data_IF_639059968522
#
_entry.id   IF_639059968522
#
_cell.length_a   1.000
_cell.length_b   1.000
_cell.length_c   1.000
_cell.angle_alpha   90.00
_cell.angle_beta   90.00
_cell.angle_gamma   90.00
#
_symmetry.space_group_name_H-M   'P 1'
#
loop_
_entity.id
_entity.type
_entity.pdbx_description
1 polymer ?
#
# COMPACT_ATOMS: atom_id res chain seq x y z
N UNK A 1 2.82 4.16 -35.19
CA UNK A 1 1.88 5.19 -35.19
C UNK A 1 1.72 6.04 -34.28
N UNK A 2 1.92 6.65 -33.68
CA UNK A 2 1.56 7.41 -32.45
C UNK A 2 0.56 8.92 -33.39
N UNK A 3 0.34 9.74 -32.75
CA UNK A 3 -0.62 10.76 -32.65
C UNK A 3 -2.05 10.52 -33.30
N UNK A 4 -2.94 10.90 -32.50
CA UNK A 4 -4.45 11.59 -32.52
C UNK A 4 -5.53 10.54 -31.51
N UNK A 5 -5.41 11.25 -30.62
CA UNK A 5 -6.69 11.62 -29.21
C UNK A 5 -5.77 12.55 -28.76
N UNK A 6 -6.23 13.24 -29.26
CA UNK A 6 -6.12 15.03 -28.00
C UNK A 6 -6.91 16.09 -28.97
N UNK A 7 -8.11 16.26 -28.29
CA UNK A 7 -8.72 17.27 -29.12
C UNK A 7 -10.20 17.63 -28.98
N UNK A 8 -10.90 17.50 -28.03
CA UNK A 8 -12.05 17.53 -27.39
C UNK A 8 -12.02 17.02 -26.16
N UNK A 9 -11.79 18.36 -25.11
CA UNK A 9 -13.23 18.15 -23.66
C UNK A 9 -12.77 19.32 -23.53
N UNK A 10 -11.84 20.50 -23.95
CA UNK A 10 -11.69 21.79 -22.86
C UNK A 10 -12.78 22.40 -22.68
N UNK A 11 -14.17 21.89 -21.99
CA UNK A 11 -15.13 22.76 -21.46
C UNK A 11 -15.24 23.39 -20.09
N UNK A 12 -14.90 24.22 -20.13
CA UNK A 12 -14.48 25.63 -19.67
C UNK A 12 -14.87 25.16 -18.06
N UNK A 13 -14.25 25.52 -16.92
CA UNK A 13 -13.76 25.40 -15.73
C UNK A 13 -14.25 27.10 -15.35
N UNK A 14 -15.40 27.24 -14.49
CA UNK A 14 -16.08 28.78 -14.06
C UNK A 14 -14.73 29.31 -13.13
N UNK A 15 -14.46 30.15 -13.47
CA UNK A 15 -13.00 31.06 -12.95
C UNK A 15 -14.35 31.50 -11.06
N UNK A 16 -13.55 30.79 -10.41
CA UNK A 16 -13.83 31.65 -9.06
C UNK A 16 -12.95 31.63 -8.07
N UNK A 17 -11.92 32.39 -8.18
CA UNK A 17 -10.66 32.48 -7.29
C UNK A 17 -11.34 33.34 -5.84
N UNK A 18 -12.54 33.35 -6.05
CA UNK A 18 -13.36 33.98 -4.53
C UNK A 18 -14.08 33.12 -3.43
N UNK A 19 -13.80 31.95 -3.70
CA UNK A 19 -14.44 30.97 -2.50
C UNK A 19 -12.95 30.36 -1.79
N UNK A 20 -12.39 30.09 -2.21
CA UNK A 20 -11.48 29.47 -1.63
C UNK A 20 -11.18 29.63 -0.70
N UNK A 21 -10.82 31.34 -0.43
CA UNK A 21 -10.59 31.88 0.59
C UNK A 21 -11.06 32.13 1.85
N UNK A 22 -12.44 31.40 2.37
CA UNK A 22 -13.49 31.63 2.99
C UNK A 22 -13.60 30.35 4.03
N UNK A 23 -13.05 28.87 3.97
CA UNK A 23 -12.99 27.91 4.72
C UNK A 23 -11.75 28.17 5.80
N UNK A 24 -11.31 28.90 6.26
CA UNK A 24 -10.37 29.47 7.29
C UNK A 24 -11.37 29.14 8.79
N UNK A 25 -11.08 28.21 9.49
CA UNK A 25 -11.48 27.41 10.76
C UNK A 25 -12.05 28.62 11.69
N UNK A 26 -13.11 29.21 12.35
CA UNK A 26 -13.54 29.33 13.52
C UNK A 26 -12.64 29.68 14.89
N UNK A 27 -12.56 31.09 15.16
CA UNK A 27 -11.71 30.72 16.58
C UNK A 27 -11.57 29.90 17.54
N UNK A 28 -13.04 29.21 18.00
CA UNK A 28 -13.31 28.28 18.63
C UNK A 28 -12.34 26.93 17.77
N UNK A 29 -12.24 26.73 16.65
CA UNK A 29 -11.41 25.54 16.51
C UNK A 29 -10.07 25.25 16.44
N UNK A 30 -9.67 26.79 16.05
CA UNK A 30 -7.77 27.03 16.49
C UNK A 30 -7.78 26.81 18.20
N UNK A 31 -8.58 27.08 18.70
CA UNK A 31 -8.34 26.88 20.53
C UNK A 31 -8.47 25.00 20.82
N UNK A 32 -9.15 24.40 20.25
CA UNK A 32 -9.13 22.83 20.13
C UNK A 32 -8.14 22.67 19.58
N UNK A 33 -7.37 22.87 18.36
CA UNK A 33 -5.98 22.52 17.93
C UNK A 33 -5.01 22.33 18.67
N UNK A 34 -5.45 23.28 20.11
CA UNK A 34 -3.57 22.89 20.79
C UNK A 34 -3.47 22.03 21.17
N UNK A 35 -3.10 20.89 20.38
CA UNK A 35 -2.09 20.06 20.85
C UNK A 35 -0.90 20.41 20.82
N UNK A 36 -0.08 20.16 21.81
CA UNK A 36 1.29 20.51 22.09
C UNK A 36 2.24 20.36 20.69
N UNK A 37 2.00 21.30 19.48
CA UNK A 37 2.79 21.46 18.02
C UNK A 37 4.39 20.65 18.49
N UNK A 38 4.24 19.59 17.51
CA UNK A 38 5.87 18.91 17.93
C UNK A 38 7.25 19.95 17.32
N UNK A 39 7.92 20.38 17.57
CA UNK A 39 9.40 20.67 17.11
C UNK A 39 9.89 20.09 16.10
N UNK A 40 9.53 20.39 14.48
CA UNK A 40 10.31 19.56 13.25
C UNK A 40 11.95 20.15 13.53
N UNK A 41 13.28 19.14 14.60
CA UNK A 41 13.93 19.46 14.46
C UNK A 41 14.94 18.71 13.39
N UNK A 42 15.75 19.04 12.65
CA UNK A 42 16.78 18.51 11.88
C UNK A 42 17.34 17.58 12.51
N UNK A 43 17.73 16.68 11.96
CA UNK A 43 18.62 15.57 12.52
C UNK A 43 19.88 15.42 11.54
N UNK A 44 19.59 15.58 10.38
CA UNK A 44 21.03 15.32 9.47
C UNK A 44 20.79 16.46 8.52
N UNK A 45 21.74 17.05 7.91
CA UNK A 45 22.16 17.53 6.98
C UNK A 45 22.82 16.85 6.10
N UNK A 46 22.68 16.39 4.33
CA UNK A 46 22.78 15.87 3.46
C UNK A 46 23.97 16.54 2.73
N UNK A 47 25.45 16.24 2.86
CA UNK A 47 26.70 16.52 2.18
C UNK A 47 26.14 16.92 0.83
N UNK A 48 26.58 18.14 0.70
CA UNK A 48 26.82 19.00 -0.78
C UNK A 48 25.08 19.45 -1.19
N UNK A 49 24.19 19.58 -0.29
CA UNK A 49 22.94 19.71 -0.23
C UNK A 49 22.61 21.54 -0.46
N UNK A 50 21.71 21.55 -0.97
CA UNK A 50 21.22 23.30 -0.12
C UNK A 50 21.05 23.82 0.60
N UNK A 51 20.91 22.42 1.59
CA UNK A 51 20.35 22.88 3.25
C UNK A 51 21.86 23.52 3.88
N UNK A 52 23.15 22.07 3.61
CA UNK A 52 24.37 22.65 3.66
C UNK A 52 25.08 23.81 3.08
N UNK A 53 24.59 24.29 1.75
CA UNK A 53 25.06 25.53 1.64
C UNK A 53 24.57 26.59 2.19
N UNK A 54 23.60 26.81 2.98
CA UNK A 54 22.78 27.80 3.66
C UNK A 54 22.88 27.68 5.14
N UNK A 55 24.05 26.88 5.37
CA UNK A 55 24.77 26.59 7.01
C UNK A 55 23.37 26.04 7.74
N UNK A 56 22.48 25.39 7.60
CA UNK A 56 21.36 24.54 8.62
C UNK A 56 22.31 23.45 8.71
N UNK A 57 22.11 22.86 10.19
CA UNK A 57 22.27 22.33 10.96
C UNK A 57 21.99 21.60 11.80
N UNK A 58 22.21 20.05 12.19
CA UNK A 58 21.83 19.44 13.11
C UNK A 58 21.55 20.06 14.34
N UNK A 59 20.34 20.02 15.14
CA UNK A 59 19.47 20.21 15.99
C UNK A 59 19.15 21.93 15.54
N UNK A 60 18.69 22.17 14.47
CA UNK A 60 18.10 23.72 14.09
C UNK A 60 16.68 23.00 13.90
N UNK A 61 15.59 24.18 14.29
CA UNK A 61 14.34 24.11 13.91
C UNK A 61 13.69 24.44 12.73
N UNK A 62 13.05 23.91 11.50
CA UNK A 62 12.19 24.09 11.14
C UNK A 62 10.92 24.78 11.68
N UNK A 63 10.97 26.41 11.57
CA UNK A 63 9.30 26.40 12.34
C UNK A 63 8.28 27.17 11.22
N UNK A 64 8.88 27.32 9.69
CA UNK A 64 7.53 27.23 9.00
C UNK A 64 8.12 27.50 7.18
N UNK A 65 7.59 27.07 6.37
CA UNK A 65 7.46 26.89 4.64
C UNK A 65 6.67 27.74 4.09
N UNK A 66 7.13 29.01 3.72
CA UNK A 66 7.14 30.08 2.87
C UNK A 66 5.18 30.87 3.83
N UNK A 67 5.92 31.09 5.02
CA UNK A 67 5.38 31.63 5.74
C UNK A 67 3.87 30.86 6.72
N UNK A 68 4.07 29.31 6.08
CA UNK A 68 3.10 28.72 6.59
C UNK A 68 3.26 28.00 7.52
N UNK A 69 2.80 27.43 8.52
CA UNK A 69 3.28 26.60 10.11
C UNK A 69 2.75 24.56 9.12
N UNK A 70 3.84 24.33 9.75
CA UNK A 70 3.79 22.80 9.39
C UNK A 70 3.00 21.83 10.19
N UNK A 71 2.35 21.13 9.88
CA UNK A 71 1.82 19.68 10.88
C UNK A 71 2.68 18.62 11.14
N UNK A 72 3.10 17.87 9.49
CA UNK A 72 3.46 16.40 9.52
C UNK A 72 4.22 16.91 8.13
N UNK A 73 4.81 15.98 7.60
CA UNK A 73 5.44 15.16 6.63
C UNK A 73 4.90 15.61 5.27
N UNK A 74 3.51 15.28 5.35
CA UNK A 74 2.65 15.53 4.23
C UNK A 74 2.52 17.34 3.96
N UNK A 75 2.27 18.51 4.85
CA UNK A 75 2.75 19.83 4.85
C UNK A 75 4.29 19.76 4.15
N UNK A 76 5.12 19.58 4.76
CA UNK A 76 6.27 19.78 4.55
C UNK A 76 6.58 19.23 3.16
N UNK A 77 6.23 18.09 2.53
CA UNK A 77 6.24 17.68 0.92
C UNK A 77 5.09 18.83 -0.04
N UNK A 78 4.72 19.23 0.27
CA UNK A 78 3.58 20.15 -0.40
C UNK A 78 4.38 20.95 -0.70
N UNK A 79 4.80 21.79 0.35
CA UNK A 79 5.27 23.50 0.60
C UNK A 79 6.64 23.54 -0.26
N UNK A 80 7.49 22.01 0.01
CA UNK A 80 8.90 22.39 -0.35
C UNK A 80 8.80 22.00 -2.18
N UNK A 81 7.66 22.00 -2.54
CA UNK A 81 7.22 20.98 -3.66
C UNK A 81 6.90 22.34 -5.04
N UNK A 82 7.92 23.09 -4.95
CA UNK A 82 7.94 24.63 -5.35
C UNK A 82 9.46 25.04 -6.22
N UNK A 83 9.37 25.66 -7.05
CA UNK A 83 10.90 26.94 -7.59
C UNK A 83 11.16 27.32 -6.71
N UNK A 84 10.46 28.24 -5.80
CA UNK A 84 10.97 29.12 -4.76
C UNK A 84 9.98 29.09 -3.57
N UNK A 85 11.10 28.56 -2.36
CA UNK A 85 10.49 28.43 -0.79
C UNK A 85 11.10 29.43 0.35
N UNK A 86 10.53 30.14 1.06
CA UNK A 86 10.77 30.63 2.13
C UNK A 86 10.74 29.76 3.48
N UNK A 87 12.14 29.69 4.17
CA UNK A 87 12.23 28.63 4.98
C UNK A 87 12.43 29.53 6.63
N UNK A 88 11.64 29.36 7.07
CA UNK A 88 12.01 30.08 9.00
C UNK A 88 12.91 29.08 9.84
N UNK A 89 14.20 28.66 9.61
CA UNK A 89 15.16 28.25 10.84
C UNK A 89 15.46 29.00 12.11
N UNK A 90 15.36 28.27 13.38
CA UNK A 90 15.11 28.57 14.32
C UNK A 90 16.77 27.62 14.72
N UNK A 91 17.84 28.44 14.20
CA UNK A 91 19.27 27.67 15.06
C UNK A 91 19.34 27.38 16.27
N UNK A 92 19.93 26.26 16.62
CA UNK A 92 20.31 25.87 18.29
C UNK A 92 20.54 26.79 19.42
N UNK A 93 21.18 28.14 19.10
CA UNK A 93 21.30 29.26 19.53
C UNK A 93 19.83 29.89 19.82
N UNK A 94 19.05 29.98 19.37
CA UNK A 94 17.62 30.73 19.46
C UNK A 94 17.52 31.68 18.62
N UNK A 95 18.56 31.96 17.42
CA UNK A 95 18.11 32.81 16.64
C UNK A 95 17.20 32.55 15.49
N UNK A 96 16.92 33.56 15.10
CA UNK A 96 15.55 33.14 13.81
C UNK A 96 15.97 33.50 12.28
N UNK A 97 16.48 32.48 11.41
CA UNK A 97 16.81 33.05 9.73
C UNK A 97 15.82 32.66 8.97
N UNK A 98 15.45 34.10 8.60
CA UNK A 98 14.61 33.43 7.19
C UNK A 98 15.48 33.55 5.72
N UNK A 99 15.25 32.54 4.84
CA UNK A 99 16.32 31.21 3.81
C UNK A 99 15.32 31.83 2.99
N UNK A 100 16.22 32.21 1.73
CA UNK A 100 15.05 32.41 0.46
C UNK A 100 16.09 30.96 -0.36
N UNK A 101 14.82 30.59 -0.98
CA UNK A 101 15.69 29.17 -1.71
C UNK A 101 15.20 29.28 -3.16
N UNK A 102 15.67 29.49 -4.34
CA UNK A 102 15.47 28.90 -5.51
C UNK A 102 16.26 27.53 -6.46
N UNK A 103 15.07 26.58 -6.53
CA UNK A 103 15.76 25.27 -6.71
C UNK A 103 14.73 24.99 -7.98
N UNK A 104 15.49 23.32 -8.52
CA UNK A 104 14.11 22.92 -9.38
C UNK A 104 12.86 22.39 -8.52
N UNK A 105 11.83 22.49 -9.03
CA UNK A 105 10.26 22.24 -8.90
C UNK A 105 10.76 20.77 -7.79
N UNK A 106 11.21 19.65 -8.22
CA UNK A 106 11.19 18.74 -7.40
C UNK A 106 12.50 18.37 -6.71
N UNK A 107 13.56 19.57 -6.56
CA UNK A 107 14.87 19.08 -5.80
C UNK A 107 14.66 19.13 -4.06
N UNK A 108 15.08 18.21 -3.48
CA UNK A 108 15.23 18.00 -2.02
C UNK A 108 16.17 19.39 -1.36
N UNK A 109 15.69 19.77 -0.38
CA UNK A 109 16.90 20.85 0.04
C UNK A 109 18.59 20.31 0.81
N UNK A 110 17.65 18.26 1.32
CA UNK A 110 18.91 17.67 1.49
C UNK A 110 18.91 17.60 3.72
N UNK A 111 17.29 17.94 4.20
CA UNK A 111 17.03 18.27 5.59
C UNK A 111 16.47 16.53 5.88
N UNK A 112 16.45 15.52 7.02
CA UNK A 112 16.48 14.79 8.01
C UNK A 112 15.68 15.21 9.07
N UNK A 113 14.49 14.56 9.47
CA UNK A 113 13.90 15.01 10.81
C UNK A 113 14.32 13.79 11.50
N UNK A 114 14.11 14.65 13.15
CA UNK A 114 14.82 12.80 14.26
C UNK A 114 13.43 12.35 13.92
N UNK A 115 12.00 12.59 13.73
CA UNK A 115 10.96 11.56 13.36
C UNK A 115 10.48 12.29 11.86
N UNK A 116 10.76 11.08 11.20
CA UNK A 116 10.08 10.98 9.47
C UNK A 116 9.00 10.82 9.90
N UNK A 117 7.99 10.86 10.46
CA UNK A 117 6.42 11.90 10.09
C UNK A 117 6.50 13.52 10.15
N UNK A 118 7.42 13.62 10.96
CA UNK A 118 7.53 15.17 11.70
C UNK A 118 6.51 15.61 12.26
N UNK A 119 5.24 14.45 13.09
CA UNK A 119 4.61 14.38 14.38
C UNK A 119 4.57 12.55 14.96
N UNK A 120 3.86 12.32 15.58
CA UNK A 120 3.81 10.99 16.25
C UNK A 120 2.97 10.16 15.22
N UNK A 121 3.58 9.13 15.65
CA UNK A 121 2.87 7.38 14.90
C UNK A 121 0.96 7.78 15.31
N UNK A 122 0.29 7.35 14.22
CA UNK A 122 -0.96 7.40 14.93
C UNK A 122 -1.78 5.44 14.76
N UNK A 123 -1.46 5.16 16.31
CA UNK A 123 -1.97 3.60 16.25
C UNK A 123 -3.03 3.55 15.54
N UNK A 124 -3.40 2.14 15.07
CA UNK A 124 -4.89 1.64 14.82
C UNK A 124 -5.96 1.31 15.99
N UNK A 125 -6.68 2.03 15.91
CA UNK A 125 -7.60 1.86 17.36
C UNK A 125 -8.78 0.50 16.79
N UNK A 126 -8.68 -0.39 16.03
CA UNK A 126 -9.18 -1.36 15.74
C UNK A 126 -9.07 -2.36 16.19
N UNK A 127 -10.12 -3.95 16.26
CA UNK A 127 -9.73 -4.47 16.83
C UNK A 127 -10.21 -5.88 15.72
N UNK A 128 -9.47 -5.65 14.36
CA UNK A 128 -10.01 -6.45 13.33
C UNK A 128 -10.03 -7.95 14.06
N UNK A 129 -11.51 -9.12 13.57
CA UNK A 129 -11.55 -10.61 13.91
C UNK A 129 -9.98 -11.04 12.70
N UNK A 130 -9.69 -10.21 11.58
CA UNK A 130 -8.22 -11.03 11.15
C UNK A 130 -7.37 -10.13 11.19
N UNK A 131 -7.17 -9.47 12.63
CA UNK A 131 -5.72 -8.60 12.50
C UNK A 131 -4.46 -9.43 12.49
N UNK A 132 -3.95 -9.90 11.54
CA UNK A 132 -2.68 -10.14 11.42
C UNK A 132 -1.43 -10.06 12.51
N UNK A 133 -1.50 -8.66 13.30
CA UNK A 133 -0.38 -8.59 14.63
C UNK A 133 -0.94 -8.71 16.31
N UNK A 134 -2.32 -9.38 16.26
CA UNK A 134 -3.14 -10.26 16.73
C UNK A 134 -2.46 -11.71 16.93
N UNK A 135 -2.11 -11.93 15.92
CA UNK A 135 -1.92 -13.28 15.63
C UNK A 135 0.16 -13.61 15.68
N UNK A 136 0.63 -12.64 16.25
CA UNK A 136 2.23 -12.74 16.13
C UNK A 136 2.53 -13.75 17.61
N UNK A 137 3.26 -14.45 17.48
CA UNK A 137 4.28 -14.92 18.63
C UNK A 137 4.41 -13.66 19.09
N UNK A 138 4.27 -14.03 21.03
CA UNK A 138 4.69 -13.06 22.14
C UNK A 138 6.36 -13.31 22.59
N UNK A 139 6.50 -12.25 22.95
CA UNK A 139 7.97 -12.02 23.44
C UNK A 139 8.69 -11.54 22.62
N UNK A 140 8.65 -11.24 20.73
CA UNK A 140 9.16 -10.66 19.81
C UNK A 140 9.62 -9.46 20.20
N UNK A 141 9.96 -8.32 19.50
CA UNK A 141 10.67 -6.90 19.54
C UNK A 141 9.13 -6.03 19.44
N UNK A 142 9.20 -4.98 20.48
CA UNK A 142 7.99 -4.43 20.46
C UNK A 142 7.55 -3.70 18.95
N UNK A 143 8.56 -3.00 18.40
CA UNK A 143 8.02 -2.67 16.90
C UNK A 143 7.16 -3.40 16.55
N UNK A 144 7.56 -5.06 16.22
CA UNK A 144 6.23 -6.01 15.50
C UNK A 144 4.60 -5.94 16.19
N UNK A 145 4.84 -5.07 17.20
CA UNK A 145 3.51 -5.18 18.03
C UNK A 145 2.20 -3.96 17.50
N UNK A 146 3.43 -2.75 16.56
CA UNK A 146 3.01 -2.26 16.27
C UNK A 146 1.44 -1.54 15.31
N UNK A 147 0.04 -2.01 15.52
CA UNK A 147 -0.71 -1.86 14.15
C UNK A 147 -0.66 0.09 14.04
N UNK A 148 -0.56 -0.40 12.89
CA UNK A 148 -0.25 1.13 11.79
C UNK A 148 -1.72 1.36 11.33
N UNK A 149 -2.25 2.36 11.09
CA UNK A 149 -3.59 2.93 10.31
C UNK A 149 -3.56 4.75 10.27
N UNK A 150 -2.51 4.85 9.92
CA UNK A 150 -1.78 6.41 9.71
C UNK A 150 -1.96 6.52 8.08
N UNK A 151 -2.61 7.90 7.77
CA UNK A 151 -3.25 8.15 6.81
C UNK A 151 -2.14 8.63 5.73
N UNK A 152 -0.96 9.06 6.58
CA UNK A 152 0.39 9.46 5.90
C UNK A 152 1.32 8.28 5.61
N UNK A 153 1.28 7.25 6.02
CA UNK A 153 2.04 6.39 5.41
C UNK A 153 1.16 5.42 3.80
N UNK A 154 0.28 5.69 3.92
CA UNK A 154 -0.45 5.89 2.30
C UNK A 154 0.14 5.94 1.84
N UNK A 155 0.80 7.66 1.47
CA UNK A 155 1.21 8.22 0.61
C UNK A 155 3.13 7.36 1.12
N UNK A 156 3.23 7.85 1.70
CA UNK A 156 4.82 7.18 1.42
C UNK A 156 5.72 5.82 1.72
N UNK A 157 4.57 5.34 1.86
CA UNK A 157 5.02 3.61 2.09
C UNK A 157 4.14 2.91 1.46
N UNK A 158 2.66 3.12 1.22
CA UNK A 158 1.69 2.46 0.34
C UNK A 158 0.40 1.42 1.08
N UNK A 159 0.62 2.04 2.60
CA UNK A 159 0.20 1.12 3.50
C UNK A 159 -1.36 1.56 3.27
N UNK A 160 -2.57 0.31 3.54
CA UNK A 160 -3.83 0.31 3.38
C UNK A 160 -4.31 0.87 4.57
N UNK A 161 -4.84 1.82 4.53
CA UNK A 161 -5.46 2.53 5.66
C UNK A 161 -7.22 1.95 6.01
N UNK A 162 -7.83 1.61 6.98
CA UNK A 162 -9.39 1.72 7.18
C UNK A 162 -10.31 2.99 7.24
N UNK A 163 -9.66 4.12 7.26
CA UNK A 163 -10.26 5.10 7.22
C UNK A 163 -11.06 5.20 8.25
N UNK A 164 -10.93 4.90 9.43
CA UNK A 164 -11.74 4.79 10.83
C UNK A 164 -10.98 6.42 11.99
N UNK A 165 -9.52 6.14 11.55
CA UNK A 165 -8.25 6.81 12.34
C UNK A 165 -8.38 8.23 11.67
N UNK A 166 -8.85 8.65 10.59
CA UNK A 166 -8.81 9.40 9.76
C UNK A 166 -9.35 10.63 10.17
N UNK A 167 -9.50 11.93 10.28
CA UNK A 167 -10.38 12.90 10.99
C UNK A 167 -10.93 14.02 9.87
N UNK A 168 -11.66 15.05 9.80
CA UNK A 168 -12.14 15.63 8.18
C UNK A 168 -11.33 16.47 8.28
N UNK A 169 -10.42 17.20 9.03
CA UNK A 169 -9.04 17.75 8.60
C UNK A 169 -7.98 16.94 7.89
N UNK A 170 -7.89 15.99 8.50
CA UNK A 170 -6.95 14.87 7.27
C UNK A 170 -7.68 14.93 5.95
N UNK A 171 -8.88 14.77 5.60
CA UNK A 171 -9.66 14.53 4.57
C UNK A 171 -9.35 15.90 3.26
N UNK A 172 -9.69 17.33 4.22
CA UNK A 172 -9.85 18.20 4.07
C UNK A 172 -8.01 18.69 2.89
N UNK A 173 -7.01 18.11 3.72
CA UNK A 173 -5.69 18.66 3.89
C UNK A 173 -5.16 17.33 1.85
N UNK A 174 -5.30 15.98 2.51
CA UNK A 174 -5.41 15.29 0.93
C UNK A 174 -6.34 15.45 -0.30
N UNK A 175 -7.43 16.47 0.03
CA UNK A 175 -8.05 16.69 -1.02
C UNK A 175 -7.62 17.93 -1.44
N UNK A 176 -7.18 18.91 -0.50
CA UNK A 176 -6.89 20.58 -0.68
C UNK A 176 -4.79 20.33 -1.83
N UNK A 177 -4.34 18.98 -1.03
CA UNK A 177 -3.00 18.72 -1.79
C UNK A 177 -3.27 17.82 -2.63
N UNK A 178 -4.08 17.61 -3.34
CA UNK A 178 -4.41 16.23 -4.26
C UNK A 178 -3.26 15.29 -4.43
N UNK A 179 -3.32 14.81 -3.04
CA UNK A 179 -2.72 13.80 -2.78
C UNK A 179 -3.12 12.67 -3.12
N UNK A 180 -2.22 11.70 -4.21
CA UNK A 180 -2.90 10.35 -4.42
C UNK A 180 -1.87 9.18 -5.35
N UNK A 181 -2.15 7.86 -4.96
CA UNK A 181 -3.23 7.31 -4.52
C UNK A 181 -3.40 7.13 -3.06
N UNK A 182 -4.78 6.74 -2.43
CA UNK A 182 -5.41 6.91 -1.59
C UNK A 182 -5.25 5.29 -1.16
N UNK A 183 -4.41 4.12 -0.34
CA UNK A 183 -4.90 2.97 -0.56
C UNK A 183 -5.66 2.35 0.99
N UNK A 184 -6.86 2.10 0.43
CA UNK A 184 -7.82 1.86 1.66
C UNK A 184 -8.17 0.38 1.82
N UNK A 185 -8.29 -0.02 2.93
CA UNK A 185 -8.79 -1.24 3.52
C UNK A 185 -10.36 -1.68 3.97
N UNK A 186 -11.08 -1.77 2.91
CA UNK A 186 -12.69 -1.78 2.90
C UNK A 186 -12.82 -2.91 3.48
N UNK A 187 -12.20 -4.11 3.18
CA UNK A 187 -13.31 -5.49 3.89
C UNK A 187 -14.75 -5.74 3.69
N UNK A 188 -15.61 -5.08 3.28
CA UNK A 188 -16.76 -4.91 3.33
C UNK A 188 -17.51 -3.73 3.16
N UNK A 189 -18.77 -3.17 1.99
CA UNK A 189 -19.24 -2.13 1.74
C UNK A 189 -20.60 -2.21 2.84
N UNK A 190 -20.92 -3.51 3.26
CA UNK A 190 -21.45 -3.49 4.08
C UNK A 190 -21.49 -2.81 5.60
N UNK A 191 -21.94 -1.65 6.12
CA UNK A 191 -21.65 -1.12 7.53
C UNK A 191 -21.78 -1.63 8.25
N UNK A 192 -22.76 -2.45 8.35
CA UNK A 192 -22.70 -3.22 10.07
C UNK A 192 -22.42 -4.29 10.11
N UNK A 193 -22.00 -5.41 9.00
CA UNK A 193 -20.80 -6.22 8.76
C UNK A 193 -19.42 -5.64 9.02
N UNK A 194 -18.77 -3.99 8.65
CA UNK A 194 -17.92 -3.20 8.66
C UNK A 194 -17.70 -3.33 10.38
N UNK A 195 -18.74 -3.23 10.92
CA UNK A 195 -18.37 -2.79 12.21
C UNK A 195 -18.03 -3.87 12.98
N UNK A 196 -18.62 -4.92 12.45
CA UNK A 196 -18.21 -6.25 13.27
C UNK A 196 -17.12 -6.83 13.11
N UNK A 197 -16.82 -6.89 11.71
CA UNK A 197 -15.23 -7.05 11.37
C UNK A 197 -14.07 -6.47 12.20
N UNK A 198 -13.75 -5.08 11.70
CA UNK A 198 -13.38 -4.29 12.55
C UNK A 198 -13.17 -3.89 14.82
N UNK A 199 -14.35 -4.89 14.92
CA UNK A 199 -14.72 -4.63 16.07
C UNK A 199 -14.96 -2.79 16.50
N UNK A 200 -15.68 -2.08 15.59
CA UNK A 200 -15.25 -0.75 16.13
C UNK A 200 -16.66 -0.20 15.62
N UNK A 201 -17.41 0.57 16.16
CA UNK A 201 -18.68 0.93 16.00
C UNK A 201 -18.96 2.06 15.16
N UNK A 202 -17.83 2.94 14.50
CA UNK A 202 -17.75 3.71 13.60
C UNK A 202 -17.29 3.44 11.97
N UNK A 203 -16.77 2.13 12.27
CA UNK A 203 -16.23 1.52 10.72
C UNK A 203 -17.75 1.64 9.71
N UNK A 204 -18.13 1.78 10.09
CA UNK A 204 -19.37 1.36 8.72
C UNK A 204 -19.88 3.38 8.08
N UNK A 205 -19.72 4.15 9.10
CA UNK A 205 -19.98 5.55 8.78
C UNK A 205 -18.39 6.09 8.43
N UNK A 206 -17.05 5.57 8.22
CA UNK A 206 -16.09 5.71 7.71
C UNK A 206 -16.27 5.31 6.46
N UNK A 207 -16.99 4.28 5.88
CA UNK A 207 -17.32 4.51 4.54
C UNK A 207 -17.63 5.80 3.94
N UNK A 208 -18.58 6.49 4.40
CA UNK A 208 -18.70 7.71 3.61
C UNK A 208 -17.39 8.63 3.00
N UNK A 209 -16.25 8.65 3.86
CA UNK A 209 -15.42 9.47 3.64
C UNK A 209 -14.64 8.72 1.99
N UNK A 210 -15.15 7.84 1.59
CA UNK A 210 -14.53 7.20 0.05
C UNK A 210 -15.10 8.39 -1.01
N UNK A 211 -16.98 8.99 -0.31
CA UNK A 211 -17.48 10.04 -1.50
C UNK A 211 -16.22 10.97 -1.47
N UNK A 212 -15.87 11.39 -0.27
CA UNK A 212 -15.32 12.83 -0.66
C UNK A 212 -14.31 12.38 -1.35
N UNK A 213 -13.51 11.60 -1.65
CA UNK A 213 -12.05 11.61 -2.60
C UNK A 213 -12.79 11.04 -3.50
N UNK A 214 -13.70 10.56 -3.83
CA UNK A 214 -14.40 10.46 -5.40
C UNK A 214 -14.58 11.64 -5.85
N UNK A 215 -15.66 12.78 -4.84
CA UNK A 215 -16.02 13.81 -5.44
C UNK A 215 -14.68 14.65 -5.73
N UNK A 216 -13.84 14.53 -5.14
CA UNK A 216 -12.33 15.55 -5.70
C UNK A 216 -11.73 14.84 -6.09
N UNK A 217 -12.10 13.72 -7.12
CA UNK A 217 -11.35 13.20 -8.15
C UNK A 217 -10.07 12.51 -7.58
N UNK A 218 -9.47 12.08 -6.56
CA UNK A 218 -8.38 11.39 -5.85
C UNK A 218 -8.49 10.13 -6.31
N UNK A 219 -6.94 9.73 -6.76
CA UNK A 219 -7.20 8.36 -7.13
C UNK A 219 -7.24 7.23 -5.77
N UNK A 220 -7.39 6.30 -6.40
CA UNK A 220 -7.81 4.77 -5.00
C UNK A 220 -7.04 4.11 -5.48
N UNK A 221 -6.94 2.80 -4.28
CA UNK A 221 -6.80 1.61 -4.84
C UNK A 221 -7.75 0.43 -3.32
N UNK A 222 -8.16 -0.19 -3.56
CA UNK A 222 -8.94 -0.98 -2.36
C UNK A 222 -8.26 -2.40 -2.03
N UNK A 223 -8.47 -2.76 -0.88
CA UNK A 223 -8.30 -4.12 -0.42
C UNK A 223 -9.36 -4.69 0.18
N UNK A 224 -9.60 -5.72 0.27
CA UNK A 224 -10.68 -6.70 1.25
C UNK A 224 -9.94 -7.93 1.58
N UNK A 225 -10.13 -8.30 2.90
CA UNK A 225 -9.05 -9.20 3.46
C UNK A 225 -10.87 -10.28 3.64
N UNK A 226 -10.07 -11.20 2.83
CA UNK A 226 -11.77 -12.08 2.87
C UNK A 226 -11.41 -13.51 3.93
N UNK A 227 -12.55 -12.96 4.57
CA UNK A 227 -13.09 -13.99 5.70
C UNK A 227 -13.72 -15.36 5.47
N UNK A 228 -13.53 -16.29 5.91
CA UNK A 228 -14.65 -17.44 5.18
C UNK A 228 -15.32 -17.41 6.31
N UNK A 229 -16.97 -17.61 5.22
CA UNK A 229 -18.01 -17.65 6.10
C UNK A 229 -18.55 -16.04 6.60
N UNK A 230 -17.77 -14.97 6.52
CA UNK A 230 -17.81 -13.82 6.88
C UNK A 230 -18.61 -12.86 5.73
N UNK A 231 -17.43 -12.38 4.95
CA UNK A 231 -17.68 -11.80 4.37
C UNK A 231 -17.42 -12.24 2.35
N UNK A 232 -17.50 -13.47 2.90
CA UNK A 232 -17.24 -14.18 1.63
C UNK A 232 -18.83 -14.48 0.75
N UNK A 233 -18.93 -14.46 -0.93
CA UNK A 233 -20.21 -15.11 -1.27
C UNK A 233 -21.09 -13.91 -1.49
N UNK A 234 -21.77 -14.00 -1.10
CA UNK A 234 -23.11 -12.74 -1.49
C UNK A 234 -22.52 -11.27 -0.87
N UNK A 235 -21.82 -11.33 0.50
CA UNK A 235 -21.09 -10.21 1.08
C UNK A 235 -20.13 -9.67 -0.25
N UNK A 236 -19.49 -10.39 -0.56
CA UNK A 236 -18.17 -10.46 -1.50
C UNK A 236 -18.92 -9.58 -2.58
N UNK A 237 -19.87 -10.18 -3.68
CA UNK A 237 -20.41 -9.70 -4.75
C UNK A 237 -21.34 -8.58 -4.64
N UNK A 238 -22.24 -8.67 -3.33
CA UNK A 238 -22.80 -6.70 -2.54
C UNK A 238 -21.15 -6.12 -3.18
N UNK A 239 -19.96 -6.18 -1.82
CA UNK A 239 -19.08 -5.07 -1.67
C UNK A 239 -18.64 -4.77 -3.07
N UNK A 240 -18.33 -5.40 -4.25
CA UNK A 240 -17.50 -5.35 -5.65
C UNK A 240 -18.74 -3.96 -6.34
N UNK A 241 -19.58 -4.77 -6.61
CA UNK A 241 -20.73 -4.10 -6.91
C UNK A 241 -21.04 -2.32 -6.19
N UNK A 242 -20.95 -2.37 -5.04
CA UNK A 242 -21.16 -1.19 -4.81
C UNK A 242 -19.69 -0.44 -4.45
N UNK A 243 -18.59 -0.96 -4.82
CA UNK A 243 -17.48 -0.23 -4.95
C UNK A 243 -16.89 -0.19 -6.36
N UNK A 244 -18.25 -0.78 -7.61
CA UNK A 244 -17.84 -0.07 -8.85
C UNK A 244 -18.78 1.20 -9.45
N UNK A 245 -18.82 1.59 -8.31
CA UNK A 245 -19.88 3.23 -8.38
C UNK A 245 -18.21 4.35 -7.85
N UNK A 246 -17.34 3.75 -7.74
CA UNK A 246 -16.17 4.68 -7.69
C UNK A 246 -15.35 4.96 -8.66
N UNK A 247 -15.76 3.89 -9.76
CA UNK A 247 -15.06 3.99 -11.08
C UNK A 247 -15.19 5.16 -11.76
N UNK A 248 -13.78 6.09 -12.30
CA UNK A 248 -12.64 5.65 -12.61
C UNK A 248 -11.68 5.64 -11.44
N UNK A 249 -11.94 6.24 -10.36
CA UNK A 249 -11.25 6.72 -9.18
C UNK A 249 -10.98 5.81 -8.20
N UNK A 250 -11.50 4.74 -8.23
CA UNK A 250 -11.28 3.66 -7.44
C UNK A 250 -10.75 2.46 -8.74
N UNK A 251 -9.15 3.01 -8.67
CA UNK A 251 -8.29 1.91 -9.50
C UNK A 251 -8.41 0.67 -9.98
N UNK A 252 -8.26 0.09 -8.42
CA UNK A 252 -8.42 -1.23 -8.65
C UNK A 252 -9.19 -2.18 -7.21
N UNK A 253 -9.42 -2.84 -6.85
CA UNK A 253 -9.54 -3.53 -5.66
C UNK A 253 -8.77 -5.08 -5.31
N UNK A 254 -8.02 -5.02 -4.32
CA UNK A 254 -7.11 -6.72 -4.18
C UNK A 254 -8.20 -7.29 -3.30
N UNK A 255 -8.61 -8.63 -3.66
CA UNK A 255 -9.16 -9.32 -2.58
C UNK A 255 -8.22 -10.55 -2.41
N UNK A 256 -7.84 -10.60 -1.00
CA UNK A 256 -6.75 -11.47 -0.50
C UNK A 256 -7.58 -11.87 0.86
N UNK A 257 -6.94 -13.61 0.82
CA UNK A 257 -7.38 -14.88 1.71
C UNK A 257 -7.13 -13.93 3.34
N UNK A 258 -7.78 -14.32 3.88
CA UNK A 258 -7.32 -14.29 5.04
C UNK A 258 -6.03 -15.02 5.82
N UNK A 259 -4.95 -14.32 6.27
CA UNK A 259 -3.97 -15.83 6.79
C UNK A 259 -3.93 -15.95 8.01
N UNK A 260 -3.77 -17.23 8.32
CA UNK A 260 -4.41 -17.46 9.79
C UNK A 260 -3.11 -18.45 10.43
N UNK A 261 -2.35 -17.82 11.76
CA UNK A 261 -1.12 -18.16 12.34
C UNK A 261 -1.89 -19.46 13.91
N UNK A 262 -0.53 -19.69 13.83
CA UNK A 262 -1.11 -21.07 14.90
C UNK A 262 -1.10 -20.18 16.34
N UNK A 263 -1.24 -18.96 15.93
CA UNK A 263 -1.25 -18.16 17.57
C UNK A 263 -2.51 -17.47 17.86
N UNK A 264 -3.76 -18.18 17.41
CA UNK A 264 -5.05 -17.59 17.31
C UNK A 264 -5.55 -17.89 19.15
N UNK A 265 -5.33 -18.40 19.62
CA UNK A 265 -5.86 -19.04 20.83
C UNK A 265 -6.53 -17.45 21.71
N UNK A 266 -7.76 -17.53 21.81
CA UNK A 266 -8.60 -16.62 22.30
C UNK A 266 -9.43 -15.31 21.06
N UNK A 267 -8.94 -15.62 19.79
CA UNK A 267 -9.00 -14.59 18.94
C UNK A 267 -10.52 -15.10 18.63
N UNK A 268 -10.99 -14.15 17.38
CA UNK A 268 -12.29 -14.57 16.80
C UNK A 268 -12.04 -15.69 15.77
N UNK A 269 -12.97 -17.07 15.96
CA UNK A 269 -12.89 -18.03 15.25
C UNK A 269 -12.68 -18.17 13.78
N UNK A 270 -11.84 -18.26 13.04
CA UNK A 270 -11.74 -18.21 11.60
C UNK A 270 -11.44 -19.46 10.70
N UNK A 271 -11.91 -19.48 9.74
CA UNK A 271 -11.43 -20.77 8.62
C UNK A 271 -10.45 -20.68 7.52
N UNK A 272 -10.00 -21.39 7.57
CA UNK A 272 -9.24 -21.16 6.03
C UNK A 272 -9.94 -21.42 5.18
N UNK A 273 -9.47 -20.84 3.81
CA UNK A 273 -10.26 -21.75 2.51
C UNK A 273 -9.71 -22.82 2.27
N UNK A 274 -10.68 -23.55 1.63
CA UNK A 274 -10.10 -24.98 0.33
C UNK A 274 -10.09 -24.50 -0.47
N UNK A 275 -9.66 -25.68 -1.37
CA UNK A 275 -9.65 -25.50 -3.07
C UNK A 275 -11.00 -24.95 -3.89
N UNK A 276 -11.71 -25.75 -2.51
CA UNK A 276 -13.16 -25.81 -3.47
C UNK A 276 -14.23 -24.34 -3.84
N UNK A 277 -13.68 -23.69 -2.12
CA UNK A 277 -13.67 -22.36 -1.67
C UNK A 277 -13.37 -21.56 -2.45
N UNK A 278 -11.56 -21.83 -3.02
CA UNK A 278 -10.75 -20.74 -3.80
C UNK A 278 -11.42 -20.34 -5.13
N UNK A 279 -12.10 -21.77 -5.58
CA UNK A 279 -12.58 -21.51 -7.33
C UNK A 279 -13.99 -20.56 -7.41
N UNK A 280 -15.04 -21.16 -5.83
CA UNK A 280 -16.05 -20.19 -6.00
C UNK A 280 -15.79 -18.63 -5.91
N UNK A 281 -14.55 -18.17 -5.28
CA UNK A 281 -14.27 -16.81 -5.39
C UNK A 281 -13.61 -16.37 -6.56
N UNK A 282 -12.59 -17.13 -7.14
CA UNK A 282 -12.12 -17.19 -8.34
C UNK A 282 -12.87 -16.69 -9.55
N UNK A 283 -14.33 -17.76 -9.64
CA UNK A 283 -15.19 -17.50 -10.92
C UNK A 283 -16.21 -16.07 -10.15
N UNK A 284 -16.17 -16.09 -8.95
CA UNK A 284 -17.10 -14.54 -8.55
C UNK A 284 -16.15 -13.15 -8.98
N UNK A 285 -14.94 -13.43 -8.70
CA UNK A 285 -14.10 -12.41 -9.24
C UNK A 285 -14.05 -12.08 -10.64
N UNK A 286 -13.52 -13.05 -12.06
CA UNK A 286 -13.26 -13.54 -13.07
C UNK A 286 -14.75 -12.80 -14.24
N UNK A 287 -15.90 -13.01 -12.94
CA UNK A 287 -17.04 -12.66 -13.58
C UNK A 287 -17.37 -11.04 -13.64
N UNK A 288 -17.06 -10.65 -12.20
CA UNK A 288 -16.97 -9.07 -12.66
C UNK A 288 -15.80 -8.64 -12.99
N UNK A 289 -14.67 -9.13 -13.58
CA UNK A 289 -13.73 -8.62 -14.55
C UNK A 289 -14.01 -8.36 -15.74
N UNK A 290 -14.80 -9.55 -16.04
CA UNK A 290 -15.31 -9.64 -17.49
C UNK A 290 -16.44 -8.60 -17.96
N UNK A 291 -17.03 -8.41 -16.62
CA UNK A 291 -18.67 -7.53 -16.95
C UNK A 291 -18.15 -5.70 -16.73
N UNK A 292 -16.83 -5.30 -15.77
CA UNK A 292 -16.00 -4.13 -15.47
C UNK A 292 -15.40 -3.71 -16.62
N UNK A 293 -14.72 -5.00 -17.47
CA UNK A 293 -13.79 -4.64 -18.75
C UNK A 293 -14.56 -5.19 -19.78
N UNK A 294 -15.50 -5.06 -20.08
CA UNK A 294 -16.70 -5.14 -21.39
C UNK A 294 -16.88 -3.22 -21.25
N UNK A 295 -17.31 -2.92 -19.97
CA UNK A 295 -17.91 -1.29 -19.50
C UNK A 295 -16.56 -0.24 -19.72
N UNK A 296 -15.64 -0.69 -18.97
CA UNK A 296 -14.64 0.26 -18.82
C UNK A 296 -13.07 0.23 -19.00
N UNK A 297 -13.18 -0.77 -19.80
CA UNK A 297 -11.83 -1.13 -20.38
C UNK A 297 -10.48 -1.54 -19.20
N UNK A 298 -11.24 -1.87 -18.12
CA UNK A 298 -10.03 -2.64 -17.14
C UNK A 298 -11.06 -3.86 -16.11
N UNK A 299 -10.06 -4.67 -15.39
CA UNK A 299 -10.44 -5.33 -15.04
C UNK A 299 -11.05 -5.50 -13.31
N UNK A 300 -10.16 -3.86 -12.90
CA UNK A 300 -10.83 -3.69 -11.59
C UNK A 300 -10.55 -4.33 -10.33
N UNK A 301 -11.31 -5.61 -10.13
CA UNK A 301 -11.28 -6.41 -8.70
C UNK A 301 -9.89 -7.22 -9.47
N UNK A 302 -9.37 -7.74 -8.40
CA UNK A 302 -8.00 -8.54 -8.58
C UNK A 302 -8.35 -9.58 -7.22
N UNK A 303 -8.22 -10.72 -7.89
CA UNK A 303 -7.46 -11.92 -6.76
C UNK A 303 -6.18 -12.31 -6.73
N UNK A 304 -5.58 -12.31 -5.31
CA UNK A 304 -4.21 -12.11 -5.22
C UNK A 304 -4.27 -14.00 -5.35
N UNK A 305 -2.86 -14.00 -6.15
CA UNK A 305 -2.14 -15.07 -6.25
C UNK A 305 -2.56 -16.23 -5.37
N UNK A 306 -2.24 -16.31 -4.18
CA UNK A 306 -2.65 -17.39 -3.12
C UNK A 306 -3.82 -17.97 -3.69
N UNK A 307 -5.16 -17.48 -4.43
CA UNK A 307 -6.29 -17.74 -4.59
C UNK A 307 -6.26 -19.17 -5.49
N UNK A 308 -5.48 -18.80 -6.87
CA UNK A 308 -4.56 -19.27 -7.89
C UNK A 308 -4.24 -20.89 -7.45
N UNK A 309 -3.32 -20.56 -6.73
CA UNK A 309 -2.44 -21.46 -6.04
C UNK A 309 -3.37 -22.30 -5.05
N UNK A 310 -4.20 -21.68 -4.15
CA UNK A 310 -5.19 -22.65 -3.51
C UNK A 310 -6.08 -23.67 -4.23
N UNK A 311 -6.60 -22.44 -5.34
CA UNK A 311 -7.65 -23.77 -6.51
C UNK A 311 -7.05 -24.44 -7.29
N UNK A 312 -5.50 -24.66 -7.37
CA UNK A 312 -4.81 -25.43 -8.44
C UNK A 312 -5.12 -24.42 -9.75
N UNK A 313 -5.24 -23.16 -10.16
CA UNK A 313 -5.57 -23.24 -11.42
C UNK A 313 -4.44 -22.10 -11.66
N UNK A 314 -4.36 -21.90 -13.09
CA UNK A 314 -3.72 -21.04 -14.44
C UNK A 314 -3.47 -19.35 -13.63
N UNK A 315 -2.44 -18.73 -13.00
CA UNK A 315 -2.40 -17.25 -13.65
C UNK A 315 -2.77 -16.61 -14.69
N UNK A 316 -3.82 -15.57 -14.71
CA UNK A 316 -4.24 -14.75 -15.42
C UNK A 316 -2.71 -14.14 -16.50
N UNK A 317 -2.60 -13.89 -17.73
CA UNK A 317 -2.40 -13.62 -18.20
C UNK A 317 -1.91 -12.06 -18.20
N UNK A 318 -0.11 -10.89 -18.37
CA UNK A 318 -0.14 -10.02 -17.84
C UNK A 318 -1.24 -9.28 -18.31
N UNK A 319 -1.90 -8.85 -19.21
CA UNK A 319 -2.78 -8.52 -19.58
C UNK A 319 -3.86 -8.18 -18.65
N UNK A 320 -4.71 -8.93 -17.62
CA UNK A 320 -5.88 -9.08 -17.10
C UNK A 320 -5.53 -8.37 -15.97
N UNK A 321 -3.56 -8.23 -15.14
CA UNK A 321 -3.34 -7.26 -14.12
C UNK A 321 -3.54 -5.67 -14.62
N UNK A 322 -3.95 -5.40 -15.02
CA UNK A 322 -3.79 -3.59 -15.37
C UNK A 322 -2.87 -3.00 -15.03
N UNK A 323 -1.51 -3.25 -15.65
CA UNK A 323 -0.10 -2.77 -14.97
C UNK A 323 0.06 -3.37 -13.77
N UNK A 324 -0.18 -4.06 -13.39
CA UNK A 324 0.53 -4.47 -12.26
C UNK A 324 -0.09 -3.86 -10.71
N UNK A 325 -1.33 -2.79 -10.58
CA UNK A 325 -1.07 -1.43 -9.56
C UNK A 325 -0.98 -2.48 -8.04
N UNK A 326 -1.94 -3.33 -7.64
CA UNK A 326 -1.76 -4.51 -6.48
C UNK A 326 -0.99 -5.36 -6.29
N UNK A 327 0.32 -5.27 -7.00
CA UNK A 327 1.37 -5.86 -6.49
C UNK A 327 2.19 -6.41 -5.13
N UNK A 328 2.26 -5.21 -4.05
CA UNK A 328 2.39 -5.26 -2.91
C UNK A 328 1.32 -6.53 -2.57
N UNK A 329 -0.01 -6.52 -2.82
CA UNK A 329 -1.10 -7.31 -1.81
C UNK A 329 -0.50 -8.63 -2.67
N UNK A 330 0.02 -9.25 -3.50
CA UNK A 330 0.11 -10.48 -3.93
C UNK A 330 -0.54 -10.78 -4.91
N UNK A 331 -0.42 -9.82 -5.97
CA UNK A 331 -1.52 -9.93 -7.12
C UNK A 331 -0.63 -9.58 -8.25
N UNK A 332 -0.21 -11.10 -8.96
CA UNK A 332 0.23 -11.03 -10.32
C UNK A 332 1.55 -10.47 -9.91
N UNK A 333 2.47 -11.22 -8.99
CA UNK A 333 3.88 -11.41 -8.64
C UNK A 333 4.24 -12.44 -9.42
N UNK A 334 3.50 -13.65 -9.24
CA UNK A 334 3.89 -15.27 -10.11
C UNK A 334 3.38 -14.94 -11.53
N UNK A 335 2.92 -14.21 -11.99
CA UNK A 335 3.10 -13.73 -13.12
C UNK A 335 4.08 -12.83 -13.78
N UNK A 336 4.06 -11.80 -13.02
CA UNK A 336 5.37 -10.84 -13.42
C UNK A 336 6.93 -11.77 -13.64
N UNK A 337 6.94 -12.59 -12.35
CA UNK A 337 8.70 -13.42 -11.90
C UNK A 337 8.31 -14.18 -13.35
N UNK A 338 7.12 -15.07 -13.82
CA UNK A 338 7.13 -15.94 -15.12
C UNK A 338 7.43 -15.22 -16.04
N UNK A 339 7.31 -14.32 -16.61
CA UNK A 339 7.35 -13.43 -17.77
C UNK A 339 8.90 -13.13 -17.29
N UNK A 340 9.26 -12.18 -16.53
CA UNK A 340 11.10 -12.04 -16.28
C UNK A 340 11.58 -13.36 -16.29
N UNK A 341 11.25 -14.21 -15.92
CA UNK A 341 12.09 -15.29 -16.05
C UNK A 341 12.37 -15.87 -17.63
N UNK A 342 11.07 -15.84 -18.51
CA UNK A 342 10.90 -16.18 -19.78
C UNK A 342 11.59 -15.42 -20.65
N UNK A 343 11.18 -14.09 -20.37
CA UNK A 343 12.60 -13.00 -21.31
C UNK A 343 13.93 -13.44 -20.84
N UNK A 344 14.36 -13.41 -19.32
CA UNK A 344 15.76 -13.76 -19.60
C UNK A 344 16.72 -15.13 -19.79
N UNK A 345 15.76 -16.41 -19.89
CA UNK A 345 15.42 -17.40 -20.22
C UNK A 345 15.43 -18.08 -21.30
N UNK A 346 14.57 -17.00 -22.27
CA UNK A 346 14.07 -17.63 -23.57
C UNK A 346 12.97 -18.94 -23.23
N UNK A 347 11.82 -19.12 -24.28
CA UNK A 347 11.23 -19.95 -24.39
C UNK A 347 11.14 -21.53 -24.25
N UNK A 348 12.40 -21.86 -23.53
CA UNK A 348 12.19 -23.45 -22.98
C UNK A 348 11.90 -23.40 -21.42
N UNK A 349 11.85 -22.17 -21.14
CA UNK A 349 11.69 -22.74 -19.45
C UNK A 349 10.05 -22.34 -19.39
N UNK A 350 8.89 -21.34 -19.94
CA UNK A 350 7.92 -21.31 -20.08
C UNK A 350 6.94 -23.11 -20.29
N UNK A 351 7.52 -23.54 -20.94
CA UNK A 351 7.00 -24.97 -21.11
C UNK A 351 6.85 -26.05 -20.12
N UNK A 352 8.29 -25.85 -19.11
CA UNK A 352 7.88 -26.70 -17.95
C UNK A 352 7.06 -25.93 -16.73
N UNK A 353 7.10 -24.91 -16.39
CA UNK A 353 6.18 -24.17 -15.69
C UNK A 353 4.65 -24.04 -16.25
N UNK A 354 4.17 -24.39 -17.27
CA UNK A 354 2.87 -24.51 -17.86
C UNK A 354 2.12 -25.22 -18.29
N UNK A 355 3.09 -26.30 -18.72
CA UNK A 355 2.68 -27.48 -18.73
C UNK A 355 1.69 -28.66 -17.89
N UNK A 356 0.53 -27.64 -17.08
CA UNK A 356 -0.22 -28.41 -16.40
C UNK A 356 0.03 -29.25 -14.79
N UNK A 357 1.11 -28.75 -14.53
CA UNK A 357 1.43 -28.64 -12.97
C UNK A 357 1.13 -27.74 -12.59
N UNK A 358 0.44 -27.70 -11.58
CA UNK A 358 -0.14 -25.92 -10.76
C UNK A 358 0.41 -26.95 -9.43
N UNK A 359 1.11 -26.09 -8.53
CA UNK A 359 1.79 -26.36 -7.23
C UNK A 359 0.69 -25.74 -6.25
N UNK A 360 0.73 -26.24 -5.04
CA UNK A 360 0.10 -26.39 -4.06
C UNK A 360 0.71 -26.94 -2.86
N UNK A 361 2.11 -25.92 -2.22
CA UNK A 361 2.24 -24.98 -1.77
C UNK A 361 3.09 -24.26 -3.08
N UNK A 362 3.42 -23.29 -3.17
CA UNK A 362 3.92 -22.57 -4.00
C UNK A 362 5.63 -23.01 -3.46
N UNK A 363 6.27 -23.72 -2.52
CA UNK A 363 7.37 -24.33 -2.65
C UNK A 363 7.69 -25.27 -3.58
N UNK A 364 6.51 -25.86 -3.66
CA UNK A 364 6.39 -27.41 -4.57
C UNK A 364 6.72 -26.56 -5.71
N UNK A 365 6.31 -25.26 -6.61
CA UNK A 365 5.96 -24.76 -7.21
C UNK A 365 7.46 -24.51 -7.65
N UNK A 366 7.93 -23.51 -6.71
CA UNK A 366 9.52 -23.20 -6.90
C UNK A 366 10.43 -24.12 -7.01
N UNK A 367 10.21 -25.64 -6.30
CA UNK A 367 11.03 -26.47 -6.52
C UNK A 367 11.19 -26.79 -7.67
N UNK A 368 10.12 -27.38 -8.58
CA UNK A 368 9.80 -27.93 -9.71
C UNK A 368 10.79 -27.08 -10.54
N UNK A 369 10.13 -25.49 -10.27
CA UNK A 369 11.23 -24.77 -11.17
C UNK A 369 12.51 -24.80 -11.60
N UNK A 370 12.85 -24.76 -9.77
CA UNK A 370 14.93 -24.87 -10.14
C UNK A 370 15.00 -26.18 -10.60
N UNK A 371 14.29 -27.00 -10.60
CA UNK A 371 14.49 -28.79 -10.67
C UNK A 371 14.85 -28.53 -12.83
N UNK A 372 13.69 -27.54 -13.39
CA UNK A 372 13.73 -27.52 -14.42
C UNK A 372 14.53 -26.79 -15.25
N UNK A 373 15.34 -25.66 -14.17
CA UNK A 373 16.58 -24.94 -14.42
C UNK A 373 17.86 -25.52 -14.58
N UNK A 374 17.85 -26.10 -14.24
CA UNK A 374 19.56 -26.98 -13.70
C UNK A 374 19.94 -27.47 -14.90
N UNK A 375 19.05 -27.58 -16.07
CA UNK A 375 19.50 -28.16 -17.19
C UNK A 375 20.33 -27.35 -18.16
N UNK A 376 19.70 -25.83 -17.88
CA UNK A 376 19.90 -25.10 -18.75
C UNK A 376 21.13 -23.50 -18.29
N UNK A 377 21.96 -23.36 -16.64
CA UNK A 377 22.28 -23.44 -16.15
C UNK A 377 23.79 -23.78 -16.30
N UNK A 378 24.79 -22.96 -17.72
CA UNK A 378 25.73 -23.79 -17.36
C UNK A 378 26.72 -22.94 -15.91
N UNK A 379 27.23 -23.94 -15.36
CA UNK A 379 28.47 -23.51 -15.13
C UNK A 379 28.70 -22.58 -13.43
N UNK A 380 28.16 -21.82 -13.18
CA UNK A 380 28.57 -21.43 -11.66
C UNK A 380 27.63 -21.10 -10.68
N UNK A 381 26.13 -20.77 -10.90
CA UNK A 381 24.73 -21.06 -10.21
C UNK A 381 24.49 -22.48 -9.30
N UNK A 382 24.78 -22.13 -8.13
CA UNK A 382 24.09 -23.01 -7.46
C UNK A 382 23.01 -23.30 -6.17
N UNK A 383 22.05 -23.47 -7.09
CA UNK A 383 20.70 -23.34 -6.31
C UNK A 383 20.60 -23.72 -5.44
N UNK A 384 20.90 -23.60 -3.97
CA UNK A 384 20.38 -24.63 -3.12
C UNK A 384 18.88 -24.01 -2.42
N UNK A 385 18.43 -24.78 -2.30
CA UNK A 385 16.82 -24.79 -1.41
C UNK A 385 16.78 -25.02 -0.01
N UNK A 386 16.76 -23.99 0.90
CA UNK A 386 17.13 -25.00 2.46
C UNK A 386 15.18 -25.52 2.35
N UNK A 387 15.33 -26.67 2.47
CA UNK A 387 14.44 -27.52 2.95
C UNK A 387 14.00 -27.31 4.08
N UNK A 388 14.30 -26.66 5.57
CA UNK A 388 14.60 -26.62 6.72
C UNK A 388 13.85 -25.81 7.37
N UNK A 389 13.96 -24.01 6.54
CA UNK A 389 13.65 -23.17 7.28
C UNK A 389 12.27 -22.68 7.07
N UNK A 390 11.86 -22.89 5.81
CA UNK A 390 10.79 -22.63 5.37
C UNK A 390 9.47 -22.98 6.15
N UNK A 391 9.62 -24.47 6.81
CA UNK A 391 8.84 -24.96 7.53
C UNK A 391 8.95 -24.37 9.39
N UNK A 392 9.85 -23.44 9.69
CA UNK A 392 10.36 -23.57 11.09
C UNK A 392 9.45 -22.16 11.17
N UNK A 393 9.47 -21.18 10.32
CA UNK A 393 8.79 -19.69 10.11
C UNK A 393 7.68 -19.92 10.85
N UNK A 394 6.85 -20.89 10.78
CA UNK A 394 5.34 -20.89 11.20
C UNK A 394 4.26 -20.13 10.49
N UNK A 395 5.09 -19.45 9.60
CA UNK A 395 3.76 -18.62 8.69
C UNK A 395 3.07 -19.76 7.93
N UNK A 396 1.94 -19.69 7.91
CA UNK A 396 1.38 -20.20 6.65
C UNK A 396 0.51 -19.53 5.92
N UNK A 397 1.31 -17.91 5.30
CA UNK A 397 1.49 -17.35 4.47
C UNK A 397 2.77 -17.41 3.73
N UNK A 398 1.95 -17.69 2.50
CA UNK A 398 2.64 -18.09 1.01
C UNK A 398 3.56 -16.67 0.95
N UNK A 399 3.53 -15.38 1.35
CA UNK A 399 4.15 -14.12 1.12
C UNK A 399 5.62 -14.24 1.83
N UNK A 400 5.29 -14.57 2.93
CA UNK A 400 6.95 -14.82 3.64
C UNK A 400 7.77 -15.82 2.91
N UNK A 401 7.13 -16.55 2.35
CA UNK A 401 8.03 -17.66 1.50
C UNK A 401 8.25 -17.20 0.07
N UNK A 402 7.35 -16.00 -0.35
CA UNK A 402 7.76 -15.74 -1.79
C UNK A 402 8.74 -15.04 -1.66
N UNK A 403 8.85 -13.62 -0.55
CA UNK A 403 10.27 -12.49 -0.14
C UNK A 403 10.96 -13.33 -0.01
N UNK A 404 11.20 -13.95 0.98
CA UNK A 404 12.42 -14.86 1.18
C UNK A 404 13.25 -15.31 0.00
N UNK A 405 12.63 -16.16 -0.83
CA UNK A 405 12.21 -16.69 -2.13
C UNK A 405 13.29 -16.10 -2.87
N UNK A 406 12.70 -14.58 -3.53
CA UNK A 406 12.54 -13.94 -4.20
C UNK A 406 14.18 -13.05 -3.89
N UNK A 407 14.26 -12.81 -2.81
CA UNK A 407 15.25 -12.22 -2.16
C UNK A 407 16.73 -12.43 -2.51
N UNK A 408 16.16 -14.41 -2.48
CA UNK A 408 17.98 -15.02 -2.92
C UNK A 408 17.76 -15.48 -4.00
N UNK A 409 16.68 -15.11 -5.13
CA UNK A 409 17.25 -15.33 -6.77
C UNK A 409 17.83 -13.91 -7.32
N UNK A 410 17.06 -12.75 -6.92
CA UNK A 410 17.53 -11.30 -7.18
C UNK A 410 19.04 -10.98 -6.69
N UNK A 411 20.13 -11.95 -5.59
CA UNK A 411 21.51 -11.51 -4.94
C UNK A 411 22.02 -12.11 -5.52
N UNK A 412 22.09 -13.24 -6.58
CA UNK A 412 23.49 -14.28 -7.06
C UNK A 412 24.11 -14.80 -5.84
N UNK A 413 23.65 -14.48 -4.34
CA UNK A 413 24.04 -14.87 -3.43
C UNK A 413 23.61 -15.77 -2.60
N UNK A 414 23.35 -16.64 -3.33
CA UNK A 414 22.81 -17.99 -2.11
C UNK A 414 23.94 -18.60 -1.44
N UNK A 415 23.84 -17.86 -0.02
CA UNK A 415 24.93 -17.83 0.81
C UNK A 415 24.63 -19.51 1.41
N UNK A 416 25.85 -19.79 2.41
CA UNK A 416 25.93 -20.37 3.30
C UNK A 416 25.79 -19.72 4.70
N UNK A 417 24.33 -19.55 5.16
CA UNK A 417 24.16 -19.48 6.03
C UNK A 417 24.00 -20.98 7.16
N UNK A 418 25.14 -21.26 6.70
CA UNK A 418 25.56 -22.81 7.56
C UNK A 418 25.39 -22.08 9.26
N UNK A 419 25.57 -21.23 9.57
CA UNK A 419 25.62 -21.28 11.23
C UNK A 419 24.80 -19.70 11.69
N UNK A 420 23.51 -19.84 12.13
CA UNK A 420 22.89 -19.23 13.18
C UNK A 420 21.45 -19.90 13.81
#
# INVERSE_FOLDING_TARGET
>A
VSRQISDALVTQLPSSSQSAEKIFLTEREKEKSMRKKGKHIVSKVLPGSIAEELEIEPGDELVSVSGKEIEDILDYHYLMNDEYVELLIRKSNGEEWELEIEKEYEDDIGIEFENGLMDNYRSCHNKCIFCFIDQMPKGMRDTLYFKDDDSRLSFLQGNYVTLTNMSDHDIDRIVYYHMEPMNISFQTMNPDLRCKMLHNRFAGEALKKVDRFYEAGIHMNGQIVLCKGVNDGAELDFSIRELTKYLPYLQSVSVVPVGLSKYRDGLFPLEPFDKEDAKKVLDLIHGWQEKVCQEYGIHFIHASDEWYILAEQPFPPAEQYDGYLQLENGVGMMRLLLDEVKEEMGNKLSQVVYEGKWFTPLREAIQAFIESTQEYVTGEVKFKLYKGNITKAGTTSPYSLYSESLASFTTGDLYDHHDA
#
